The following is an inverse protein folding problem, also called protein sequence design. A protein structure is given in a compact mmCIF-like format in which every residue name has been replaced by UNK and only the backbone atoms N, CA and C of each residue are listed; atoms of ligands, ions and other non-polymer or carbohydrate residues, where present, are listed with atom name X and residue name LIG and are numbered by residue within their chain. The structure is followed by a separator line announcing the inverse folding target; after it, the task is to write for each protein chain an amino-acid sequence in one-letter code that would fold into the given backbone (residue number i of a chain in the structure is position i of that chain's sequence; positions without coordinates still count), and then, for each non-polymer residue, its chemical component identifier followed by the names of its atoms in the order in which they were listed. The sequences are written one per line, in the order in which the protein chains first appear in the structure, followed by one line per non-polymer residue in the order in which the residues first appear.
data_IF_998189022597
#
_entry.id   IF_998189022597
#
_cell.length_a   1.000
_cell.length_b   1.000
_cell.length_c   1.000
_cell.angle_alpha   90.00
_cell.angle_beta   90.00
_cell.angle_gamma   90.00
#
_symmetry.space_group_name_H-M   'P 1'
#
loop_
_entity.id
_entity.type
_entity.pdbx_description
1 polymer ?
#
# COMPACT_ATOMS: atom_id res chain seq x y z
N UNK A 1 -8.12 21.84 -9.62
CA UNK A 1 -8.49 20.85 -8.88
C UNK A 1 -7.50 20.14 -7.48
N UNK A 2 -7.69 19.71 -6.68
CA UNK A 2 -6.34 18.98 -5.91
C UNK A 2 -6.11 17.61 -7.05
N UNK A 3 -4.82 17.44 -6.59
CA UNK A 3 -4.05 16.33 -6.96
C UNK A 3 -4.66 14.90 -6.54
N UNK A 4 -4.85 14.91 -5.40
CA UNK A 4 -5.35 14.16 -4.18
C UNK A 4 -6.81 14.42 -3.72
N UNK A 5 -8.12 13.62 -4.00
CA UNK A 5 -9.37 13.41 -3.21
C UNK A 5 -9.42 12.32 -2.19
N UNK A 6 -9.52 13.59 -0.59
CA UNK A 6 -9.18 13.20 0.64
C UNK A 6 -11.00 12.78 1.20
N UNK A 7 -11.62 11.36 1.09
CA UNK A 7 -12.53 11.35 2.22
C UNK A 7 -12.36 9.89 2.82
N UNK A 8 -13.41 10.28 4.00
CA UNK A 8 -13.40 9.33 4.96
C UNK A 8 -15.02 8.49 5.13
N UNK A 9 -15.18 7.19 5.69
CA UNK A 9 -16.15 6.48 5.56
C UNK A 9 -15.91 5.75 7.15
N UNK A 10 -16.39 6.48 8.00
CA UNK A 10 -16.47 5.44 9.75
C UNK A 10 -14.72 6.39 9.64
N UNK A 11 -14.19 4.90 10.49
CA UNK A 11 -12.77 4.52 10.68
C UNK A 11 -11.77 4.38 9.53
N UNK A 12 -12.15 4.70 8.37
CA UNK A 12 -11.78 4.29 7.35
C UNK A 12 -11.34 5.26 5.90
N UNK A 13 -9.97 5.76 5.57
CA UNK A 13 -9.33 7.03 4.99
C UNK A 13 -9.58 6.26 3.82
N UNK A 14 -10.46 7.14 2.93
CA UNK A 14 -9.90 6.95 1.41
C UNK A 14 -9.23 8.21 0.69
N UNK A 15 -7.88 7.77 -0.39
CA UNK A 15 -7.59 8.61 -0.58
C UNK A 15 -7.06 8.34 -2.02
N UNK A 16 -8.13 9.25 -2.77
CA UNK A 16 -8.05 8.84 -4.37
C UNK A 16 -7.02 9.68 -5.62
N UNK A 17 -6.57 9.32 -5.90
CA UNK A 17 -4.94 10.16 -6.90
C UNK A 17 -6.18 10.24 -7.99
N UNK A 18 -5.86 11.74 -8.09
CA UNK A 18 -6.73 12.71 -9.04
C UNK A 18 -6.15 13.74 -10.03
N UNK A 19 -5.13 12.88 -10.97
CA UNK A 19 -4.26 13.94 -12.23
C UNK A 19 -5.15 13.09 -13.75
N UNK A 20 -6.58 12.82 -13.78
CA UNK A 20 -6.76 12.17 -15.20
C UNK A 20 -6.19 12.19 -16.13
N UNK A 21 -6.00 13.24 -16.62
CA UNK A 21 -5.29 14.38 -18.11
C UNK A 21 -3.91 13.55 -17.87
N UNK A 22 -2.77 13.17 -16.93
CA UNK A 22 -1.68 12.62 -16.87
C UNK A 22 -2.04 11.29 -16.36
N UNK A 23 -2.95 10.38 -16.52
CA UNK A 23 -3.18 8.98 -16.01
C UNK A 23 -2.89 8.76 -14.99
N UNK A 24 -2.89 9.98 -13.63
CA UNK A 24 -2.61 9.86 -12.38
C UNK A 24 -1.02 9.22 -12.14
N UNK A 25 -0.08 9.95 -12.64
CA UNK A 25 1.33 9.77 -12.78
C UNK A 25 1.47 10.70 -11.76
N UNK A 26 2.93 10.04 -11.07
CA UNK A 26 3.09 10.01 -9.31
C UNK A 26 4.35 11.80 -9.14
N UNK A 27 4.10 13.11 -9.36
CA UNK A 27 4.67 14.00 -9.27
C UNK A 27 5.18 14.37 -8.15
N UNK A 28 5.78 15.11 -7.55
CA UNK A 28 6.37 15.31 -6.40
C UNK A 28 5.26 16.15 -5.85
N UNK A 29 4.52 16.63 -5.97
CA UNK A 29 3.18 17.66 -5.04
C UNK A 29 2.22 16.39 -5.10
N UNK A 30 1.81 15.12 -5.95
CA UNK A 30 0.63 14.39 -5.37
C UNK A 30 1.49 13.36 -4.11
N UNK A 31 2.53 13.12 -4.40
CA UNK A 31 3.36 12.58 -3.08
C UNK A 31 3.53 12.90 -1.88
N UNK A 32 3.79 14.36 -2.00
CA UNK A 32 3.60 14.79 -0.77
C UNK A 32 2.85 14.96 -0.37
N UNK A 33 1.08 15.28 -0.78
CA UNK A 33 -0.02 15.29 -0.05
C UNK A 33 -0.52 14.05 0.29
N UNK A 34 0.10 13.08 -0.66
CA UNK A 34 -0.39 11.70 0.36
C UNK A 34 0.26 11.63 1.16
N UNK A 35 1.88 11.25 1.02
CA UNK A 35 2.49 11.61 2.57
C UNK A 35 2.10 12.25 3.76
N UNK A 36 1.65 13.48 3.44
CA UNK A 36 1.37 14.22 4.73
C UNK A 36 -0.41 13.66 4.97
N UNK A 37 -1.17 13.27 4.56
CA UNK A 37 -2.87 12.48 4.68
C UNK A 37 -2.02 11.55 5.58
N UNK A 38 -1.22 10.17 4.98
CA UNK A 38 -0.66 9.26 5.77
C UNK A 38 -0.06 9.46 6.74
N UNK A 39 0.70 10.91 7.03
CA UNK A 39 1.20 11.06 8.60
C UNK A 39 0.02 11.59 9.15
N UNK A 40 -0.70 12.65 8.80
CA UNK A 40 -2.12 13.17 9.24
C UNK A 40 -2.94 11.28 9.97
N UNK A 41 -3.33 10.93 9.40
CA UNK A 41 -3.73 9.85 9.43
C UNK A 41 -3.09 8.99 10.64
N UNK A 42 -1.68 8.69 10.59
CA UNK A 42 -0.90 7.45 12.02
C UNK A 42 -1.58 7.62 13.24
N UNK A 43 -1.83 9.81 13.32
CA UNK A 43 -1.97 10.11 14.98
C UNK A 43 -3.40 10.41 15.01
N UNK A 44 -4.16 10.16 13.88
CA UNK A 44 -5.80 10.23 14.13
C UNK A 44 -6.13 8.65 14.59
N UNK A 45 -6.67 8.99 16.19
CA UNK A 45 -7.07 7.99 16.39
C UNK A 45 -8.27 7.29 15.72
N UNK A 46 -8.99 8.40 15.13
CA UNK A 46 -10.57 8.10 14.47
C UNK A 46 -10.33 7.03 13.18
N UNK A 47 -9.12 6.95 12.70
CA UNK A 47 -8.82 6.85 11.44
C UNK A 47 -8.05 5.43 11.43
N UNK A 48 -8.29 4.29 11.15
CA UNK A 48 -7.95 2.90 11.31
C UNK A 48 -7.64 2.18 10.45
N UNK A 49 -7.57 2.44 8.76
CA UNK A 49 -7.34 2.29 7.97
C UNK A 49 -7.38 2.81 6.87
N UNK A 50 -6.53 2.69 6.27
CA UNK A 50 -6.91 3.51 5.04
C UNK A 50 -6.94 3.17 3.67
N UNK A 51 -7.34 3.31 2.37
CA UNK A 51 -7.22 3.01 1.33
C UNK A 51 -6.87 3.85 0.58
N UNK A 52 -6.27 3.97 -0.87
CA UNK A 52 -5.19 4.20 -2.07
C UNK A 52 -6.18 3.69 -3.10
N UNK A 53 -6.73 4.79 -4.09
CA UNK A 53 -7.65 4.13 -5.33
C UNK A 53 -6.76 5.35 -6.59
N UNK A 54 -7.53 4.84 -7.26
CA UNK A 54 -7.22 5.54 -9.11
C UNK A 54 -8.74 5.97 -9.44
N UNK A 55 -8.59 6.13 -10.86
CA UNK A 55 -10.26 5.76 -11.37
C UNK A 55 -10.04 4.27 -12.25
N UNK A 56 -11.09 4.44 -12.87
CA UNK A 56 -11.28 3.21 -13.64
C UNK A 56 -10.28 2.47 -14.52
N UNK A 57 -8.98 3.45 -15.06
CA UNK A 57 -8.67 3.15 -16.38
C UNK A 57 -7.03 3.47 -16.07
N UNK A 58 -6.76 3.95 -14.92
CA UNK A 58 -5.34 4.62 -14.08
C UNK A 58 -5.82 4.32 -13.07
N UNK A 59 -5.07 3.29 -12.11
CA UNK A 59 -4.59 3.31 -10.63
C UNK A 59 -3.55 4.50 -10.66
N UNK A 60 -2.19 4.09 -11.32
CA UNK A 60 -0.89 4.77 -11.51
C UNK A 60 0.00 4.77 -12.34
N UNK A 61 0.02 5.25 -13.45
CA UNK A 61 0.62 5.00 -14.46
C UNK A 61 1.94 5.31 -14.72
N UNK A 62 2.81 5.75 -13.69
CA UNK A 62 4.19 5.62 -13.37
C UNK A 62 4.51 6.87 -12.54
N UNK A 63 6.05 7.90 -12.56
CA UNK A 63 6.34 8.53 -12.24
C UNK A 63 6.62 9.66 -12.92
N UNK A 64 5.92 10.90 -12.89
CA UNK A 64 6.02 12.14 -13.88
C UNK A 64 7.06 12.41 -14.47
N UNK A 65 7.23 12.29 -15.87
CA UNK A 65 8.74 11.97 -16.60
C UNK A 65 9.15 13.32 -17.23
N UNK A 66 7.82 14.14 -17.05
CA UNK A 66 8.18 15.76 -16.95
C UNK A 66 9.23 16.41 -16.02
N UNK A 67 9.03 15.52 -14.81
CA UNK A 67 9.76 15.98 -13.64
C UNK A 67 10.98 15.40 -13.38
N UNK A 68 11.25 14.56 -14.37
CA UNK A 68 12.69 13.56 -14.71
C UNK A 68 13.47 14.21 -15.58
N UNK A 69 12.75 14.50 -16.47
CA UNK A 69 13.45 14.82 -18.00
C UNK A 69 14.49 16.05 -17.91
N UNK A 70 14.54 16.71 -16.77
CA UNK A 70 14.91 18.22 -16.98
C UNK A 70 16.47 17.56 -16.04
N UNK A 71 16.84 16.75 -15.05
CA UNK A 71 17.23 16.30 -14.04
C UNK A 71 18.73 15.73 -14.17
N UNK A 72 19.79 16.45 -13.69
CA UNK A 72 20.80 15.84 -14.14
C UNK A 72 21.40 14.79 -12.73
N UNK A 73 22.07 14.73 -12.94
CA UNK A 73 23.30 13.20 -12.05
C UNK A 73 22.95 14.55 -10.10
N UNK A 74 23.29 15.55 -10.35
CA UNK A 74 23.33 16.48 -9.13
C UNK A 74 22.10 16.33 -8.61
N UNK A 75 21.10 16.58 -9.85
CA UNK A 75 19.40 16.71 -9.27
C UNK A 75 18.93 15.79 -8.55
N UNK A 76 19.62 14.42 -9.45
CA UNK A 76 18.76 12.89 -8.77
C UNK A 76 19.38 12.76 -8.02
N UNK A 77 20.82 13.18 -7.38
CA UNK A 77 21.33 12.96 -6.16
C UNK A 77 20.47 13.74 -4.75
N UNK A 78 20.06 15.00 -4.88
CA UNK A 78 19.57 15.74 -4.09
C UNK A 78 18.01 15.79 -4.72
N UNK A 79 17.42 14.36 -5.15
CA UNK A 79 16.13 14.61 -5.17
C UNK A 79 15.02 13.91 -3.70
N UNK A 80 14.26 15.02 -3.09
CA UNK A 80 13.36 14.86 -2.02
C UNK A 80 12.66 12.85 -2.26
N UNK A 81 12.27 12.94 -3.55
CA UNK A 81 11.43 11.55 -3.86
C UNK A 81 11.80 10.42 -2.84
N UNK A 82 13.46 10.18 -2.68
CA UNK A 82 13.24 9.02 -1.88
C UNK A 82 12.83 9.26 -0.04
N UNK A 83 13.02 10.04 0.34
CA UNK A 83 12.45 10.89 1.83
C UNK A 83 11.13 10.90 1.62
N UNK A 84 9.90 11.45 0.50
CA UNK A 84 8.71 10.88 0.71
C UNK A 84 8.11 9.29 0.30
N UNK A 85 8.63 8.62 0.02
CA UNK A 85 9.26 7.19 -0.05
C UNK A 85 8.97 6.40 0.82
N UNK A 86 10.26 6.85 1.77
CA UNK A 86 10.93 6.60 2.86
C UNK A 86 9.18 6.85 3.93
N UNK A 87 8.93 7.87 3.63
CA UNK A 87 8.19 8.22 4.91
C UNK A 87 6.37 7.62 4.59
N UNK A 88 6.35 7.47 3.41
CA UNK A 88 4.94 6.57 2.84
C UNK A 88 5.27 4.90 3.47
N UNK A 89 6.58 4.88 3.44
CA UNK A 89 6.72 3.45 4.09
C UNK A 89 6.64 3.19 5.45
N UNK A 90 7.16 3.77 6.27
CA UNK A 90 6.92 4.40 7.31
C UNK A 90 5.23 4.24 7.99
N UNK A 91 4.81 4.31 7.58
CA UNK A 91 3.39 4.22 7.53
C UNK A 91 3.16 3.20 8.28
N UNK A 92 2.06 3.39 9.65
CA UNK A 92 1.82 2.30 10.61
C UNK A 92 0.76 1.50 10.79
N UNK A 93 -0.74 1.99 9.85
CA UNK A 93 -2.03 1.53 10.46
C UNK A 93 -1.91 0.23 8.73
N UNK A 94 -3.02 -0.04 8.77
CA UNK A 94 -3.53 -1.35 7.45
C UNK A 94 -3.81 0.09 6.51
N UNK A 95 -2.96 -0.70 4.84
CA UNK A 95 -2.78 0.44 3.94
C UNK A 95 -3.39 -0.75 2.51
N UNK A 96 -4.62 -0.20 2.51
CA UNK A 96 -4.98 -0.74 1.00
C UNK A 96 -4.53 -0.49 -0.17
N UNK A 97 -4.61 -0.90 -1.21
CA UNK A 97 -4.43 -0.44 -2.93
C UNK A 97 -6.03 -1.01 -3.38
N UNK A 98 -6.74 -0.52 -3.82
CA UNK A 98 -7.59 -0.88 -5.11
C UNK A 98 -7.63 -0.18 -6.03
N UNK A 99 -7.13 -1.32 -7.04
CA UNK A 99 -6.59 -1.23 -8.33
C UNK A 99 -7.57 -1.28 -9.24
N UNK A 100 -7.76 -0.22 -10.12
CA UNK A 100 -8.22 -0.28 -11.62
C UNK A 100 -7.40 0.25 -12.52
N UNK A 101 -7.60 -1.02 -13.93
CA UNK A 101 -6.73 -0.18 -14.82
C UNK A 101 -5.38 -0.12 -14.85
N UNK A 102 -4.28 0.43 -15.19
CA UNK A 102 -3.13 0.23 -15.10
C UNK A 102 -2.42 0.89 -13.83
N UNK A 103 -1.47 0.02 -13.04
CA UNK A 103 -0.80 0.38 -12.00
C UNK A 103 0.72 -0.09 -12.63
N UNK A 104 1.46 1.19 -13.28
CA UNK A 104 2.88 0.90 -13.81
C UNK A 104 3.98 1.80 -13.39
N UNK A 105 5.19 0.91 -13.49
CA UNK A 105 5.93 1.99 -12.59
C UNK A 105 6.24 2.24 -11.59
N UNK A 106 6.46 3.47 -11.00
CA UNK A 106 6.30 4.31 -9.65
C UNK A 106 4.60 3.90 -8.74
N UNK A 107 3.50 3.79 -9.83
CA UNK A 107 2.13 3.62 -9.92
C UNK A 107 2.23 1.96 -9.03
N UNK A 108 3.10 0.71 -9.49
CA UNK A 108 3.04 -0.36 -9.59
C UNK A 108 3.77 -0.71 -8.09
N UNK A 109 4.63 0.30 -7.57
CA UNK A 109 5.83 0.33 -6.74
C UNK A 109 4.96 1.07 -5.64
N UNK A 110 4.24 1.94 -5.60
CA UNK A 110 2.69 2.08 -4.76
C UNK A 110 1.78 1.28 -4.57
N UNK A 111 1.31 0.36 -5.62
CA UNK A 111 0.46 -0.61 -4.98
C UNK A 111 1.97 -2.04 -4.33
N UNK A 112 2.63 -2.12 -4.83
CA UNK A 112 3.72 -3.09 -3.97
C UNK A 112 3.65 -2.45 -2.46
N UNK A 113 3.78 -1.12 -2.17
CA UNK A 113 3.96 -0.72 -0.55
C UNK A 113 2.95 -0.91 0.20
N UNK A 114 1.80 -1.12 -0.74
CA UNK A 114 0.74 -1.40 0.56
C UNK A 114 0.16 -2.81 1.13
N UNK A 115 0.29 -2.97 2.27
CA UNK A 115 -0.40 -3.98 2.84
C UNK A 115 -1.06 -4.83 1.93
N UNK A 116 -1.87 -4.77 1.26
CA UNK A 116 -3.38 -5.97 0.29
C UNK A 116 -3.53 -4.75 -1.21
N UNK A 117 -3.50 -5.47 -1.67
CA UNK A 117 -4.21 -5.39 -2.75
C UNK A 117 -4.95 -6.22 -3.28
N UNK A 118 -6.13 -4.78 -3.98
CA UNK A 118 -7.49 -5.70 -4.72
C UNK A 118 -7.66 -5.57 -5.80
N UNK A 119 -7.70 -6.03 -6.65
CA UNK A 119 -7.81 -5.73 -7.79
C UNK A 119 -8.91 -5.62 -8.67
N UNK A 120 -9.28 -4.78 -9.90
CA UNK A 120 -10.61 -4.96 -10.74
C UNK A 120 -9.17 -6.01 -12.29
N UNK A 121 -10.78 -6.65 -13.15
CA UNK A 121 -10.27 -7.56 -13.77
C UNK A 121 -9.69 -7.03 -14.70
N UNK A 122 -9.81 -5.82 -14.88
CA UNK A 122 -9.06 -4.54 -15.64
C UNK A 122 -7.71 -4.25 -15.61
N UNK A 123 -7.42 -4.58 -14.08
CA UNK A 123 -5.96 -4.22 -13.45
C UNK A 123 -4.81 -4.82 -14.74
N UNK A 124 -3.62 -3.98 -14.64
CA UNK A 124 -1.99 -4.48 -15.19
C UNK A 124 -1.57 -3.50 -14.36
N UNK A 125 0.14 -5.15 -13.71
CA UNK A 125 0.60 -4.48 -13.14
C UNK A 125 2.24 -4.44 -13.49
N UNK A 126 2.90 -3.64 -13.94
CA UNK A 126 4.34 -3.73 -14.92
C UNK A 126 5.09 -2.63 -14.12
N UNK A 127 6.16 -3.47 -14.62
CA UNK A 127 7.35 -2.14 -13.86
C UNK A 127 8.60 -2.24 -14.96
N UNK A 128 7.91 -1.00 -16.08
CA UNK A 128 8.45 -1.04 -17.49
C UNK A 128 9.25 0.20 -17.92
N UNK A 129 10.22 0.48 -16.68
CA UNK A 129 10.85 1.38 -16.74
C UNK A 129 12.64 1.31 -17.67
N UNK A 130 12.49 -0.01 -17.55
CA UNK A 130 13.32 -0.68 -18.77
C UNK A 130 13.82 -0.03 -19.81
N UNK A 131 12.55 -0.06 -20.52
CA UNK A 131 12.05 1.02 -21.89
C UNK A 131 12.55 2.53 -21.96
N UNK A 132 12.76 3.14 -20.71
CA UNK A 132 13.12 4.13 -20.83
C UNK A 132 14.73 4.62 -20.28
N UNK A 133 15.27 2.94 -20.48
CA UNK A 133 16.64 3.45 -19.92
C UNK A 133 17.17 3.46 -18.41
N UNK A 134 16.34 3.29 -17.75
CA UNK A 134 16.24 3.24 -16.29
C UNK A 134 15.53 1.83 -15.64
N UNK A 135 15.60 2.01 -14.34
CA UNK A 135 15.24 1.05 -13.75
C UNK A 135 14.15 1.38 -12.51
N UNK A 136 13.14 0.09 -12.01
CA UNK A 136 12.05 0.78 -10.55
C UNK A 136 13.42 1.34 -9.58
N UNK A 137 12.65 2.40 -9.09
CA UNK A 137 13.60 3.42 -8.05
C UNK A 137 13.07 3.58 -6.57
N UNK A 138 11.70 2.82 -6.74
CA UNK A 138 10.96 3.47 -5.16
C UNK A 138 10.63 1.94 -4.36
N UNK A 139 11.16 0.68 -4.94
CA UNK A 139 11.48 -0.25 -4.29
C UNK A 139 10.80 -1.19 -4.96
N UNK A 140 10.63 -1.34 -6.59
CA UNK A 140 10.09 -2.15 -7.33
C UNK A 140 10.78 -3.59 -7.18
N UNK A 141 12.00 -3.36 -7.52
CA UNK A 141 12.86 -4.76 -7.50
C UNK A 141 12.68 -5.44 -6.68
N UNK A 142 12.90 -4.64 -5.60
CA UNK A 142 12.47 -5.81 -4.11
C UNK A 142 11.16 -6.15 -3.81
N UNK A 143 10.52 -5.29 -3.66
CA UNK A 143 8.96 -5.98 -3.15
C UNK A 143 8.83 -6.41 -4.19
N UNK A 144 9.03 -6.65 -5.45
CA UNK A 144 8.14 -7.65 -6.57
C UNK A 144 8.40 -8.89 -6.54
N UNK A 145 10.02 -8.88 -6.24
CA UNK A 145 10.80 -10.27 -6.30
C UNK A 145 10.12 -11.08 -5.36
N UNK A 146 10.02 -10.32 -3.97
CA UNK A 146 9.19 -10.91 -3.06
C UNK A 146 7.80 -11.59 -2.77
N UNK A 147 6.89 -10.92 -3.92
CA UNK A 147 5.78 -10.75 -3.68
C UNK A 147 5.43 -12.29 -4.87
N UNK A 148 5.93 -11.65 -6.16
CA UNK A 148 5.85 -13.16 -7.41
C UNK A 148 6.89 -14.16 -7.71
N UNK A 149 7.73 -14.32 -6.62
CA UNK A 149 8.78 -15.08 -6.70
C UNK A 149 9.98 -14.06 -8.17
N UNK A 150 11.29 -14.70 -8.04
CA UNK A 150 12.32 -14.59 -9.03
C UNK A 150 11.78 -14.26 -10.58
N UNK A 151 11.63 -15.34 -11.08
CA UNK A 151 11.48 -16.08 -12.60
C UNK A 151 9.98 -14.83 -12.98
N UNK A 152 9.12 -14.74 -12.46
CA UNK A 152 7.94 -13.54 -13.14
C UNK A 152 8.52 -12.72 -13.17
N UNK A 153 9.58 -11.82 -11.58
CA UNK A 153 9.60 -10.28 -11.32
C UNK A 153 11.14 -10.10 -12.48
N UNK A 154 11.67 -10.99 -12.63
CA UNK A 154 13.09 -10.86 -13.40
C UNK A 154 12.68 -10.53 -14.97
N UNK A 155 11.11 -11.12 -15.51
CA UNK A 155 10.72 -11.20 -16.65
C UNK A 155 9.95 -9.64 -16.62
N UNK A 156 9.09 -9.27 -15.72
CA UNK A 156 8.63 -8.01 -15.17
C UNK A 156 9.51 -6.75 -16.02
N UNK A 157 10.27 -6.99 -14.49
CA UNK A 157 11.44 -5.67 -14.82
C UNK A 157 12.37 -5.71 -16.14
N UNK A 158 12.80 -6.81 -16.41
CA UNK A 158 13.46 -7.11 -17.33
C UNK A 158 12.99 -6.70 -18.63
N UNK A 159 12.05 -6.92 -19.25
CA UNK A 159 11.06 -7.05 -20.38
C UNK A 159 10.29 -5.74 -20.55
N UNK A 160 10.27 -5.41 -19.19
CA UNK A 160 8.88 -4.56 -19.28
C UNK A 160 7.17 -4.79 -19.12
N UNK A 161 7.68 -6.16 -19.53
CA UNK A 161 6.21 -6.74 -19.47
C UNK A 161 5.55 -6.48 -18.51
N UNK A 162 4.09 -6.37 -18.51
CA UNK A 162 3.14 -6.11 -17.43
C UNK A 162 2.09 -7.00 -17.31
N UNK A 163 1.72 -7.76 -16.36
CA UNK A 163 0.78 -8.84 -15.98
C UNK A 163 -0.62 -8.35 -15.59
N UNK A 164 -1.37 -9.34 -15.93
CA UNK A 164 -2.93 -9.01 -15.69
C UNK A 164 -3.28 -9.37 -14.19
N UNK A 165 -4.65 -8.67 -13.91
CA UNK A 165 -5.00 -8.88 -12.34
C UNK A 165 -5.08 -10.44 -12.07
N UNK A 166 -5.42 -11.42 -12.91
CA UNK A 166 -5.87 -12.91 -12.57
C UNK A 166 -4.20 -13.80 -12.27
N UNK A 167 -3.09 -12.88 -13.69
CA UNK A 167 -1.58 -13.36 -13.29
C UNK A 167 -1.13 -12.71 -11.66
N UNK A 168 -1.23 -11.36 -11.72
CA UNK A 168 -0.93 -11.03 -9.91
C UNK A 168 -1.79 -11.91 -9.17
N UNK A 169 -2.76 -12.26 -9.07
CA UNK A 169 -3.28 -13.16 -7.97
C UNK A 169 -2.83 -14.25 -7.88
N UNK A 170 -2.74 -15.06 -9.03
CA UNK A 170 -2.08 -16.43 -8.97
C UNK A 170 -0.60 -16.40 -8.27
N UNK A 171 0.28 -14.72 -8.99
CA UNK A 171 1.78 -14.63 -8.58
C UNK A 171 1.70 -14.72 -6.65
N UNK A 172 0.72 -14.15 -6.18
CA UNK A 172 0.52 -13.30 -4.75
C UNK A 172 1.21 -11.90 -4.76
N UNK A 173 0.92 -11.57 -5.96
CA UNK A 173 0.74 -10.04 -5.65
C UNK A 173 -1.09 -9.03 -5.24
N UNK A 174 -1.46 -9.58 -5.84
CA UNK A 174 -3.25 -9.27 -5.52
C UNK A 174 -3.33 -10.61 -4.70
N UNK A 175 -4.39 -9.58 -3.23
CA UNK A 175 -5.43 -11.23 -3.06
C UNK A 175 -6.44 -11.39 -3.29
N UNK A 176 -7.38 -10.70 -3.53
CA UNK A 176 -8.22 -10.24 -4.12
C UNK A 176 -8.56 -9.96 -6.05
N UNK A 177 -9.65 -10.65 -6.82
CA UNK A 177 -9.50 -9.93 -8.36
C UNK A 177 -11.19 -9.81 -8.45
N UNK A 178 -11.86 -8.46 -8.79
CA UNK A 178 -13.40 -8.46 -8.53
C UNK A 178 -14.01 -7.82 -10.12
N UNK A 179 -14.99 -7.47 -10.28
CA UNK A 179 -15.61 -6.87 -11.50
C UNK A 179 -14.96 -5.51 -11.24
N UNK A 180 -14.56 -5.04 -12.06
CA UNK A 180 -13.58 -3.50 -12.40
C UNK A 180 -14.51 -2.64 -11.50
N UNK A 181 -15.83 -2.78 -11.41
CA UNK A 181 -16.67 -1.35 -11.23
C UNK A 181 -17.18 -1.65 -9.46
N UNK A 182 -17.22 -3.03 -9.02
CA UNK A 182 -16.95 -3.08 -7.60
C UNK A 182 -15.56 -3.28 -6.71
N UNK A 183 -14.69 -3.09 -7.32
CA UNK A 183 -13.08 -2.47 -6.68
C UNK A 183 -13.22 -2.09 -5.46
N UNK A 184 -13.80 -1.19 -5.53
CA UNK A 184 -13.51 -0.04 -4.65
C UNK A 184 -14.33 -0.93 -3.64
N UNK A 185 -15.34 -0.91 -3.55
CA UNK A 185 -16.70 -1.26 -2.98
C UNK A 185 -15.81 -2.26 -1.79
N UNK A 186 -15.05 -3.45 -2.49
CA UNK A 186 -14.50 -4.79 -1.79
C UNK A 186 -13.97 -4.05 -0.97
N UNK A 187 -12.73 -3.30 -1.41
CA UNK A 187 -11.76 -2.99 -0.99
C UNK A 187 -12.23 -2.32 0.72
N UNK A 188 -13.38 -0.98 0.54
CA UNK A 188 -14.22 -0.50 1.38
C UNK A 188 -14.99 -1.27 2.01
N UNK A 189 -15.44 -2.30 1.99
CA UNK A 189 -15.90 -3.55 3.17
C UNK A 189 -14.44 -4.41 3.94
N UNK A 190 -13.43 -4.35 2.79
CA UNK A 190 -12.15 -5.13 3.95
C UNK A 190 -11.43 -4.07 4.73
N UNK A 191 -11.40 -3.08 4.40
CA UNK A 191 -10.78 -1.65 5.25
C UNK A 191 -11.77 -1.77 6.47
N UNK A 192 -13.09 -1.47 6.51
CA UNK A 192 -14.34 -2.19 7.43
C UNK A 192 -14.53 -2.83 8.32
N UNK A 193 -13.66 -3.94 7.79
CA UNK A 193 -13.36 -5.28 8.78
C UNK A 193 -12.72 -5.26 9.38
N UNK A 194 -11.27 -4.85 8.83
CA UNK A 194 -9.93 -4.69 9.56
C UNK A 194 -10.31 -3.27 10.66
N UNK A 195 -10.81 -2.09 10.41
CA UNK A 195 -11.30 -1.50 11.46
C UNK A 195 -12.20 -1.83 12.30
N UNK A 196 -12.76 -2.79 12.57
CA UNK A 196 -13.46 -3.39 14.04
C UNK A 196 -12.17 -3.48 14.79
N UNK A 197 -11.33 -4.10 14.01
CA UNK A 197 -10.14 -4.87 15.53
C UNK A 197 -9.17 -3.73 16.20
N UNK A 198 -8.42 -4.41 16.90
CA UNK A 198 -7.62 -3.67 18.30
C UNK A 198 -6.79 -2.65 17.18
N UNK A 199 -6.81 -1.45 17.07
CA UNK A 199 -5.66 -0.37 16.25
C UNK A 199 -4.51 -1.00 16.65
N UNK A 200 -4.05 -1.27 18.21
CA UNK A 200 -2.52 -1.52 18.44
C UNK A 200 -2.31 -2.83 18.27
N UNK A 201 -3.54 -3.80 18.09
CA UNK A 201 -2.70 -5.22 17.41
C UNK A 201 -3.12 -5.17 16.25
N UNK A 202 -3.45 -4.43 15.13
CA UNK A 202 -3.03 -4.06 13.81
C UNK A 202 -1.71 -3.75 13.49
N UNK A 203 -1.80 -2.68 14.02
CA UNK A 203 0.06 -1.72 14.33
C UNK A 203 0.72 -3.10 14.75
N UNK A 204 0.29 -4.10 15.30
CA UNK A 204 1.51 -4.84 15.89
C UNK A 204 1.83 -5.74 14.72
N UNK A 205 1.29 -6.11 14.39
CA UNK A 205 0.45 -7.73 13.29
C UNK A 205 1.29 -6.62 11.80
N UNK A 206 1.08 -5.65 11.75
CA UNK A 206 1.69 -5.23 10.38
C UNK A 206 3.16 -5.49 10.66
N UNK A 207 3.67 -4.40 11.72
CA UNK A 207 4.80 -3.99 11.72
C UNK A 207 5.61 -5.60 11.84
N UNK A 208 5.35 -6.78 12.31
CA UNK A 208 5.90 -8.27 12.73
C UNK A 208 5.97 -8.92 11.04
N UNK A 209 4.60 -8.31 10.09
CA UNK A 209 4.57 -8.98 8.80
C UNK A 209 5.58 -8.09 7.90
N UNK A 210 5.79 -6.69 8.09
CA UNK A 210 6.95 -5.98 7.45
C UNK A 210 8.33 -6.88 8.02
N UNK A 211 8.66 -6.98 9.14
CA UNK A 211 9.62 -7.45 9.41
C UNK A 211 10.39 -8.50 9.26
N UNK A 212 9.14 -9.69 8.82
CA UNK A 212 9.39 -10.90 8.00
C UNK A 212 10.38 -10.58 6.86
N UNK A 213 10.08 -9.71 6.04
CA UNK A 213 10.44 -9.21 5.33
C UNK A 213 12.07 -8.82 5.06
N UNK A 214 12.41 -8.57 6.07
CA UNK A 214 13.98 -7.59 6.28
C UNK A 214 14.68 -8.47 7.38
N UNK A 215 14.35 -9.40 8.06
CA UNK A 215 15.30 -10.24 8.83
C UNK A 215 15.40 -11.63 9.12
N UNK A 216 16.19 -12.52 9.46
CA UNK A 216 16.31 -13.61 9.15
C UNK A 216 14.99 -14.49 10.55
N UNK A 217 14.18 -15.86 10.02
CA UNK A 217 13.20 -16.05 10.91
C UNK A 217 13.60 -15.88 12.36
N UNK A 218 14.70 -16.36 13.17
CA UNK A 218 14.64 -16.01 14.76
C UNK A 218 14.70 -14.82 15.10
N UNK A 219 15.41 -14.26 14.18
CA UNK A 219 14.86 -12.96 14.53
C UNK A 219 13.86 -12.42 14.48
N UNK A 220 13.09 -12.67 13.52
CA UNK A 220 11.37 -12.33 13.38
C UNK A 220 10.54 -12.56 14.65
N UNK A 221 10.67 -13.87 14.89
CA UNK A 221 10.06 -14.65 16.08
C UNK A 221 10.70 -13.91 17.46
N UNK A 222 11.58 -13.56 17.75
CA UNK A 222 11.94 -13.43 18.77
C UNK A 222 11.38 -11.63 18.62
N UNK A 223 11.23 -10.68 18.05
CA UNK A 223 10.39 -9.68 17.63
C UNK A 223 8.87 -9.60 17.54
N UNK A 224 7.94 -11.02 17.11
CA UNK A 224 6.97 -11.29 16.99
C UNK A 224 6.65 -11.44 18.59
N UNK A 225 7.37 -12.22 19.10
CA UNK A 225 7.25 -12.67 20.41
C UNK A 225 7.10 -11.30 21.33
N UNK A 226 8.46 -10.20 21.06
CA UNK A 226 8.34 -8.57 21.83
C UNK A 226 6.78 -8.05 21.71
N UNK A 227 6.06 -8.00 20.03
CA UNK A 227 5.26 -7.29 19.89
C UNK A 227 4.02 -8.15 20.92
N UNK A 228 3.73 -9.21 20.68
CA UNK A 228 2.65 -10.30 21.31
C UNK A 228 2.56 -10.24 22.84
N UNK A 229 3.79 -9.32 23.55
CA UNK A 229 3.77 -9.45 24.52
C UNK A 229 3.34 -7.95 24.98
N UNK A 230 3.59 -7.18 24.41
CA UNK A 230 3.58 -5.89 24.66
C UNK A 230 1.92 -6.05 24.91
N UNK A 231 1.36 -6.31 23.22
CA UNK A 231 -0.41 -6.46 23.45
C UNK A 231 -1.08 -6.84 24.47
N UNK A 232 -0.21 -8.20 25.73
CA UNK A 232 -1.10 -8.28 26.86
C UNK A 232 -1.23 -7.00 27.84
N UNK A 233 -0.35 -6.19 27.88
CA UNK A 233 -0.70 -4.72 28.83
C UNK A 233 -1.73 -4.32 28.12
N UNK A 234 -2.09 -4.26 27.26
CA UNK A 234 -3.71 -3.41 26.34
C UNK A 234 -4.98 -3.58 27.33
N UNK A 235 -5.66 -2.72 27.30
CA UNK A 235 -7.13 -3.10 27.45
C UNK A 235 -7.74 -3.56 26.68
N UNK A 236 -7.71 -3.09 25.01
CA UNK A 236 -8.11 -4.03 24.14
C UNK A 236 -7.90 -5.18 24.17
N UNK A 237 -7.06 -5.93 24.37
CA UNK A 237 -6.87 -7.87 24.75
C UNK A 237 -7.63 -8.12 25.90
N UNK A 238 -8.21 -7.32 26.99
CA UNK A 238 -9.12 -7.57 28.06
C UNK A 238 -10.39 -7.84 27.60
N UNK A 239 -10.70 -6.17 26.83
CA UNK A 239 -11.81 -6.50 25.94
C UNK A 239 -11.81 -7.43 25.18
N UNK A 240 -11.29 -8.03 24.41
CA UNK A 240 -11.53 -8.67 22.85
C UNK A 240 -12.10 -10.09 23.17
N UNK A 241 -11.15 -10.32 24.65
CA UNK A 241 -11.13 -11.66 25.53
C UNK A 241 -12.28 -11.87 26.32
N UNK A 242 -12.57 -10.62 26.61
CA UNK A 242 -13.98 -10.68 27.53
C UNK A 242 -14.98 -10.22 26.58
N UNK A 243 -14.82 -9.97 25.61
CA UNK A 243 -16.55 -9.54 24.18
C UNK A 243 -16.30 -11.09 23.72
N UNK A 244 -15.04 -11.85 23.81
CA UNK A 244 -15.41 -13.21 22.90
C UNK A 244 -16.20 -14.45 24.07
N UNK A 245 -15.68 -14.39 25.07
CA UNK A 245 -16.33 -15.40 26.24
C UNK A 245 -17.91 -14.56 26.49
N UNK A 246 -18.15 -13.74 26.57
CA UNK A 246 -19.21 -13.33 26.54
C UNK A 246 -20.22 -13.17 24.73
N UNK A 247 -19.97 -13.57 24.21
CA UNK A 247 -20.59 -13.72 22.61
C UNK A 247 -21.18 -12.08 22.48
N UNK A 248 -20.63 -11.14 22.83
CA UNK A 248 -20.63 -9.72 22.11
C UNK A 248 -19.79 -9.11 21.04
N UNK A 249 -19.95 -8.39 20.28
CA UNK A 249 -18.69 -7.55 20.07
C UNK A 249 -18.00 -6.93 20.69
N UNK A 250 -16.70 -7.05 20.65
CA UNK A 250 -16.04 -5.84 20.91
C UNK A 250 -16.05 -4.33 20.73
N UNK A 251 -15.35 -4.03 21.77
CA UNK A 251 -15.44 -2.50 22.11
C UNK A 251 -14.28 -1.62 21.99
N UNK A 252 -12.95 -1.83 21.29
CA UNK A 252 -12.18 -1.20 20.97
C UNK A 252 -11.44 0.37 21.38
N UNK A 253 -10.81 0.41 22.17
CA UNK A 253 -10.11 1.77 21.94
C UNK A 253 -8.89 2.14 21.58
N UNK A 254 -8.17 1.08 21.25
CA UNK A 254 -6.43 1.24 21.17
C UNK A 254 -5.66 2.02 22.62
N UNK A 255 -6.32 1.14 23.66
CA UNK A 255 -5.63 1.57 24.42
C UNK A 255 -4.81 0.08 25.66
#
# INVERSE_FOLDING_TARGET
MSELIVSRQQQVLLLTLNRPAERNALNNALLTQLVNELEAAATDSSISVCVITGNARFFAAGADLNEMAEKDLAATLNDTRPQLWARLQAFNKPLIAAVNGYALGAGCELALLCDVVVAGENARFGLPEITLGIMPGAGGTQRLIRSVGKSLASKMVLSGESITAQQAQQAGLVSDVFPSDLTLEYALQLASKMARHSPLALQAAKQALRQSQEVALQAGLAQERQLFTLLAATEDRHEGISAFLQKRTPDFKGR
#
